data_IF_225203210612
#
_entry.id   IF_225203210612
#
_cell.length_a   1.000
_cell.length_b   1.000
_cell.length_c   1.000
_cell.angle_alpha   90.00
_cell.angle_beta   90.00
_cell.angle_gamma   90.00
#
_symmetry.space_group_name_H-M   'P 1'
#
loop_
_entity.id
_entity.type
_entity.pdbx_description
1 polymer ?
#
# COMPACT_ATOMS: atom_id res chain seq x y z
N UNK A 1 54.11 -9.47 38.56
CA UNK A 1 53.56 -8.45 38.02
C UNK A 1 53.11 -8.67 36.73
N UNK A 2 52.18 -8.21 35.83
CA UNK A 2 51.57 -8.42 34.28
C UNK A 2 50.51 -9.39 34.04
N UNK A 3 49.41 -9.01 33.65
CA UNK A 3 48.52 -8.05 33.45
C UNK A 3 47.50 -8.05 32.94
N UNK A 4 46.31 -8.12 33.55
CA UNK A 4 45.17 -8.30 33.17
C UNK A 4 44.53 -7.49 31.83
N UNK A 5 44.33 -8.16 30.75
CA UNK A 5 43.46 -7.41 29.62
C UNK A 5 42.66 -8.52 29.08
N UNK A 6 40.93 -7.64 29.60
CA UNK A 6 39.78 -8.20 29.31
C UNK A 6 39.43 -7.73 27.85
N UNK A 7 39.21 -8.76 27.19
CA UNK A 7 38.48 -8.60 25.82
C UNK A 7 37.12 -8.05 25.89
N UNK A 8 36.57 -7.37 26.14
CA UNK A 8 34.95 -6.56 25.46
C UNK A 8 34.74 -6.69 24.38
N UNK A 9 34.18 -8.03 23.96
CA UNK A 9 33.28 -8.35 22.98
C UNK A 9 32.11 -7.60 22.55
N UNK A 10 32.26 -6.95 21.60
CA UNK A 10 31.12 -5.94 21.11
C UNK A 10 29.76 -6.97 20.34
N UNK A 11 28.91 -6.97 20.95
CA UNK A 11 27.86 -7.73 20.00
C UNK A 11 27.40 -6.56 19.38
N UNK A 12 27.44 -6.46 18.08
CA UNK A 12 26.90 -5.85 17.15
C UNK A 12 25.35 -6.09 16.61
N UNK A 13 24.93 -5.41 17.21
CA UNK A 13 22.99 -5.35 16.55
C UNK A 13 22.81 -5.29 15.17
N UNK A 14 22.69 -6.12 14.46
CA UNK A 14 22.57 -6.43 13.01
C UNK A 14 21.40 -5.76 12.94
N UNK A 15 20.56 -4.50 12.57
CA UNK A 15 18.76 -4.17 12.28
C UNK A 15 19.37 -4.56 11.26
N UNK A 16 18.36 -5.88 10.82
CA UNK A 16 17.66 -6.11 10.03
C UNK A 16 16.45 -5.39 9.13
N UNK A 17 17.05 -4.34 8.68
CA UNK A 17 15.50 -3.40 8.27
C UNK A 17 14.94 -4.34 7.22
N UNK A 18 13.93 -4.76 7.37
CA UNK A 18 12.76 -5.28 6.98
C UNK A 18 11.93 -4.30 5.62
N UNK A 19 12.99 -4.26 4.69
CA UNK A 19 11.50 -3.53 3.59
C UNK A 19 10.82 -4.09 3.60
N UNK A 20 9.72 -4.16 4.06
CA UNK A 20 8.25 -4.48 3.83
C UNK A 20 8.35 -3.93 1.83
N UNK A 21 8.19 -5.17 1.40
CA UNK A 21 8.24 -5.05 0.16
C UNK A 21 7.00 -4.85 -0.04
N UNK A 22 6.27 -3.48 0.14
CA UNK A 22 4.90 -3.24 -0.64
C UNK A 22 4.52 -4.16 -1.65
N UNK A 23 4.03 -4.95 -1.28
CA UNK A 23 3.43 -5.67 -2.80
C UNK A 23 2.51 -4.50 -3.61
N UNK A 24 2.72 -3.87 -4.01
CA UNK A 24 2.10 -2.69 -5.13
C UNK A 24 1.15 -3.50 -5.98
N UNK A 25 -0.42 -3.74 -5.87
CA UNK A 25 -1.16 -4.25 -6.75
C UNK A 25 -1.15 -3.49 -8.05
N UNK A 26 -0.91 -3.81 -9.14
CA UNK A 26 -1.05 -3.33 -10.46
C UNK A 26 -2.29 -2.32 -10.43
N UNK A 27 -1.93 -0.99 -10.64
CA UNK A 27 -3.21 -0.01 -10.59
C UNK A 27 -4.10 -0.65 -12.20
N UNK A 28 -5.26 -0.43 -11.16
CA UNK A 28 -6.11 -0.53 -12.64
C UNK A 28 -6.76 0.66 -13.70
N UNK A 29 -6.29 -0.10 -14.49
CA UNK A 29 -5.98 1.10 -15.98
C UNK A 29 -7.03 0.59 -16.78
N UNK A 30 -7.27 1.21 -17.83
CA UNK A 30 -7.68 0.93 -19.65
C UNK A 30 -6.55 2.11 -20.30
N UNK A 31 -5.70 1.60 -20.91
CA UNK A 31 -5.00 2.29 -22.24
C UNK A 31 -4.95 1.51 -23.28
N UNK A 32 -4.75 2.53 -24.15
CA UNK A 32 -4.72 2.43 -25.98
C UNK A 32 -3.34 2.52 -26.89
N UNK A 33 -2.47 1.54 -26.86
CA UNK A 33 -1.58 1.80 -27.40
C UNK A 33 -1.56 1.83 -28.96
N UNK A 34 -0.79 2.39 -29.48
CA UNK A 34 -0.69 2.61 -31.61
C UNK A 34 -0.59 1.20 -31.75
N UNK A 35 -1.10 1.04 -33.35
CA UNK A 35 -1.66 -0.17 -33.89
C UNK A 35 -2.70 -1.09 -33.07
N UNK A 36 -3.67 -0.01 -33.00
CA UNK A 36 -4.65 -1.14 -31.77
C UNK A 36 -4.70 -1.81 -30.98
N UNK A 37 -3.62 -1.52 -30.00
CA UNK A 37 -3.66 -2.34 -28.93
C UNK A 37 -4.07 -2.05 -27.72
N UNK A 38 -5.11 -2.11 -26.87
CA UNK A 38 -6.17 -2.38 -26.33
C UNK A 38 -5.33 -2.91 -24.82
N UNK A 39 -5.20 -2.15 -23.58
CA UNK A 39 -4.68 -2.56 -22.46
C UNK A 39 -5.49 -2.82 -21.44
N UNK A 40 -5.89 -3.26 -20.55
CA UNK A 40 -6.96 -3.38 -19.29
C UNK A 40 -5.60 -4.10 -18.34
N UNK A 41 -5.76 -3.28 -17.07
CA UNK A 41 -5.64 -3.98 -15.98
C UNK A 41 -6.39 -3.71 -14.87
N UNK A 42 -6.82 -4.94 -14.28
CA UNK A 42 -7.78 -4.91 -13.31
C UNK A 42 -7.64 -5.78 -12.32
N UNK A 43 -7.89 -5.99 -11.16
CA UNK A 43 -8.11 -7.10 -9.97
C UNK A 43 -6.61 -6.93 -9.81
N UNK A 44 -5.39 -6.44 -9.84
CA UNK A 44 -3.65 -7.53 -10.22
C UNK A 44 -3.68 -8.31 -11.49
N UNK A 45 -4.87 -8.41 -12.50
CA UNK A 45 -4.24 -8.70 -13.70
C UNK A 45 -4.50 -7.68 -14.49
N UNK A 46 -3.48 -7.80 -15.92
CA UNK A 46 -3.43 -7.15 -16.89
C UNK A 46 -3.92 -8.09 -18.15
N UNK A 47 -4.80 -7.47 -19.12
CA UNK A 47 -5.19 -7.74 -20.36
C UNK A 47 -4.57 -7.32 -21.34
N UNK A 48 -4.39 -7.76 -22.87
CA UNK A 48 -3.88 -7.32 -23.69
C UNK A 48 -4.73 -8.13 -24.91
N UNK A 49 -5.61 -6.92 -25.58
CA UNK A 49 -6.37 -7.11 -26.58
C UNK A 49 -7.89 -7.94 -26.24
N UNK A 50 -7.78 -8.12 -24.56
CA UNK A 50 -9.07 -8.56 -23.98
C UNK A 50 -8.21 -10.13 -23.63
N UNK A 51 -7.13 -10.73 -23.65
CA UNK A 51 -6.54 -11.53 -23.64
C UNK A 51 -5.90 -11.37 -22.27
N UNK A 52 -6.09 -12.53 -21.22
CA UNK A 52 -5.04 -12.39 -19.88
C UNK A 52 -3.64 -12.21 -20.24
N UNK A 53 -2.78 -11.45 -19.95
CA UNK A 53 -1.35 -11.27 -19.87
C UNK A 53 -0.22 -11.89 -18.67
N UNK A 54 0.90 -13.10 -19.20
CA UNK A 54 1.63 -13.31 -17.99
C UNK A 54 1.81 -11.69 -17.38
N UNK A 55 2.03 -11.59 -16.39
CA UNK A 55 2.67 -10.49 -15.70
C UNK A 55 3.84 -10.87 -14.82
N UNK A 56 5.08 -9.94 -15.23
CA UNK A 56 6.30 -10.41 -14.59
C UNK A 56 6.44 -8.72 -13.12
N UNK A 57 6.74 -8.86 -12.23
CA UNK A 57 7.02 -8.00 -11.33
C UNK A 57 8.73 -7.24 -11.58
N UNK A 58 9.21 -5.97 -12.02
CA UNK A 58 10.47 -6.24 -12.41
C UNK A 58 10.81 -5.09 -11.00
N UNK A 59 10.56 -4.37 -10.68
CA UNK A 59 10.48 -3.39 -9.71
C UNK A 59 9.64 -3.57 -8.85
N UNK A 60 9.24 -2.59 -7.25
CA UNK A 60 8.66 -2.29 -6.71
C UNK A 60 7.14 -1.84 -7.12
N UNK A 61 7.07 -1.12 -7.95
CA UNK A 61 6.19 -0.28 -8.61
C UNK A 61 6.57 -0.66 -10.63
N UNK A 62 6.77 -0.96 -10.97
CA UNK A 62 7.05 -1.66 -12.30
C UNK A 62 7.17 -2.78 -12.45
N UNK A 63 6.23 -2.95 -13.73
CA UNK A 63 5.72 -4.26 -14.03
C UNK A 63 5.77 -4.33 -15.64
N UNK A 64 5.81 -5.63 -16.17
CA UNK A 64 6.13 -6.11 -17.36
C UNK A 64 4.63 -6.91 -17.82
N UNK A 65 3.91 -6.65 -18.92
CA UNK A 65 2.99 -7.89 -18.76
C UNK A 65 2.99 -8.26 -20.37
N UNK A 66 2.81 -9.40 -20.52
CA UNK A 66 3.02 -10.24 -22.19
C UNK A 66 1.96 -10.89 -22.63
N UNK A 67 2.03 -10.77 -23.92
CA UNK A 67 0.36 -11.50 -24.40
C UNK A 67 1.05 -11.87 -25.95
N UNK A 68 1.99 -13.23 -26.03
CA UNK A 68 2.68 -13.46 -27.25
C UNK A 68 4.24 -12.32 -27.18
N UNK A 69 4.00 -11.93 -28.42
CA UNK A 69 5.20 -10.81 -28.41
C UNK A 69 4.90 -8.88 -28.33
N UNK A 70 3.49 -8.87 -27.73
CA UNK A 70 3.53 -7.78 -27.33
C UNK A 70 3.64 -7.60 -25.80
N UNK A 71 4.82 -6.91 -25.57
CA UNK A 71 4.75 -6.44 -24.24
C UNK A 71 4.63 -5.28 -23.74
N UNK A 72 3.90 -4.98 -22.31
CA UNK A 72 3.76 -3.98 -22.33
C UNK A 72 4.06 -3.26 -20.81
N UNK A 73 5.22 -2.42 -20.96
CA UNK A 73 5.92 -1.79 -19.68
C UNK A 73 4.54 -1.22 -18.46
N UNK A 74 4.82 -1.06 -17.29
CA UNK A 74 3.83 -0.48 -16.46
C UNK A 74 4.52 -0.14 -15.44
N UNK A 75 4.73 1.29 -15.39
CA UNK A 75 5.43 2.36 -14.41
C UNK A 75 4.72 2.97 -13.42
N UNK A 76 4.35 3.06 -12.18
CA UNK A 76 4.11 4.38 -11.28
C UNK A 76 5.12 4.56 -10.18
N UNK A 77 4.87 5.93 -10.71
CA UNK A 77 5.78 7.25 -9.79
C UNK A 77 5.34 6.42 -8.30
N UNK A 78 4.25 6.79 -8.13
CA UNK A 78 3.69 6.37 -6.70
C UNK A 78 2.30 5.88 -6.86
N UNK A 79 1.78 5.25 -5.66
CA UNK A 79 0.60 4.08 -5.64
C UNK A 79 -0.41 5.25 -5.83
N UNK A 80 -0.28 6.58 -5.97
CA UNK A 80 -1.32 7.68 -6.07
C UNK A 80 -1.45 8.25 -7.61
N UNK A 81 -0.38 8.04 -8.48
CA UNK A 81 -0.43 8.91 -9.80
C UNK A 81 -0.34 7.87 -10.62
N UNK A 82 -1.01 8.55 -11.55
CA UNK A 82 -1.29 7.89 -12.98
C UNK A 82 0.10 6.80 -13.70
N UNK A 83 -0.19 5.53 -14.16
CA UNK A 83 0.75 4.71 -14.68
C UNK A 83 1.42 5.60 -15.78
N UNK A 84 2.31 5.15 -16.20
CA UNK A 84 3.20 5.55 -17.31
C UNK A 84 2.97 3.79 -17.89
N UNK A 85 2.49 3.95 -19.45
CA UNK A 85 2.22 3.06 -19.76
C UNK A 85 3.29 2.63 -21.61
N UNK A 86 3.73 1.89 -21.82
CA UNK A 86 5.05 1.45 -22.63
C UNK A 86 4.77 0.38 -23.41
N UNK A 87 4.59 0.63 -24.43
CA UNK A 87 4.58 -0.94 -25.24
C UNK A 87 5.66 -1.15 -26.43
N UNK A 88 5.90 -2.44 -26.37
CA UNK A 88 7.02 -3.10 -27.54
C UNK A 88 6.16 -4.09 -28.19
N UNK A 89 7.03 -4.73 -28.87
CA UNK A 89 6.65 -5.93 -30.08
C UNK A 89 7.80 -6.22 -30.06
N UNK A 90 8.13 -7.71 -29.52
CA UNK A 90 9.02 -9.00 -29.53
C UNK A 90 9.76 -9.22 -31.28
N UNK A 91 10.97 -8.68 -31.52
CA UNK A 91 11.90 -8.23 -32.64
C UNK A 91 11.31 -7.31 -33.45
N UNK A 92 10.38 -6.28 -33.36
CA UNK A 92 10.12 -5.17 -34.26
C UNK A 92 10.39 -3.99 -33.61
N UNK A 93 11.69 -3.45 -33.73
CA UNK A 93 12.25 -2.57 -33.54
C UNK A 93 11.96 -1.01 -33.76
N UNK A 94 10.37 -1.56 -34.50
CA UNK A 94 9.77 -0.22 -35.25
C UNK A 94 8.54 0.29 -33.92
N UNK A 95 8.28 -1.42 -33.91
CA UNK A 95 7.01 -1.28 -33.02
C UNK A 95 6.85 -1.01 -31.79
N UNK A 96 7.24 0.35 -30.86
CA UNK A 96 7.22 0.54 -29.55
C UNK A 96 7.11 1.80 -29.40
N UNK A 97 6.52 2.23 -28.35
CA UNK A 97 6.04 3.56 -27.76
C UNK A 97 5.46 4.05 -26.80
N UNK A 98 4.52 4.87 -26.47
CA UNK A 98 3.92 4.92 -25.54
C UNK A 98 2.39 5.00 -25.55
N UNK A 99 1.64 4.40 -24.85
CA UNK A 99 -0.02 4.23 -24.72
C UNK A 99 -0.62 5.18 -24.30
N UNK A 100 -1.78 5.68 -24.51
CA UNK A 100 -2.64 6.54 -24.04
C UNK A 100 -3.25 6.26 -22.49
N UNK A 101 -3.04 6.24 -21.85
CA UNK A 101 -3.94 6.09 -20.70
C UNK A 101 -5.32 6.69 -20.80
N UNK A 102 -6.76 5.83 -20.84
CA UNK A 102 -7.94 6.91 -20.84
C UNK A 102 -8.77 6.84 -19.74
N UNK A 103 -8.67 5.88 -18.43
CA UNK A 103 -8.96 5.51 -17.41
C UNK A 103 -8.27 5.06 -16.28
N UNK A 104 -7.72 5.55 -14.97
CA UNK A 104 -7.35 4.62 -14.08
C UNK A 104 -7.91 5.24 -13.07
N UNK A 105 -7.63 4.24 -11.64
CA UNK A 105 -7.84 3.96 -11.04
C UNK A 105 -6.42 3.38 -10.16
N UNK A 106 -5.47 4.05 -8.78
CA UNK A 106 -4.57 3.42 -8.39
C UNK A 106 -5.77 1.99 -7.58
N UNK A 107 -5.22 1.15 -7.45
CA UNK A 107 -5.05 -0.38 -7.22
C UNK A 107 -5.38 0.38 -5.37
N UNK A 108 -6.04 -1.03 -4.68
CA UNK A 108 -6.44 -0.78 -3.45
C UNK A 108 -5.78 0.18 -2.02
N UNK A 109 -4.90 0.37 -2.73
CA UNK A 109 -3.81 1.41 -2.02
C UNK A 109 -4.02 2.68 -2.55
N UNK A 110 -5.32 3.20 -3.10
CA UNK A 110 -5.17 5.02 -3.66
C UNK A 110 -6.51 5.22 -3.20
N UNK A 111 -7.73 3.87 -3.31
CA UNK A 111 -8.95 4.32 -3.22
C UNK A 111 -9.36 4.47 -1.84
N UNK A 112 -8.11 4.28 -0.58
CA UNK A 112 -8.29 4.73 0.11
C UNK A 112 -8.92 6.55 -0.08
N UNK A 113 -10.02 6.34 0.93
CA UNK A 113 -10.38 8.12 1.05
C UNK A 113 -9.75 8.93 1.49
N UNK A 114 -9.03 10.25 1.32
CA UNK A 114 -8.47 10.82 2.32
C UNK A 114 -9.34 10.89 3.51
N UNK A 115 -8.57 11.59 4.42
CA UNK A 115 -9.46 12.09 5.40
C UNK A 115 -9.88 13.52 5.32
N UNK A 116 -10.83 14.02 5.11
CA UNK A 116 -11.87 15.22 4.64
C UNK A 116 -11.27 16.39 6.27
N UNK A 117 -10.93 16.74 6.15
CA UNK A 117 -10.27 18.13 6.43
C UNK A 117 -9.25 18.59 7.39
N UNK A 118 -8.98 19.57 8.43
CA UNK A 118 -7.51 19.84 8.84
C UNK A 118 -7.11 18.86 9.48
N UNK A 119 -7.01 17.58 9.46
CA UNK A 119 -5.54 16.28 9.44
C UNK A 119 -6.32 15.03 8.75
N UNK A 120 -4.90 14.54 8.54
CA UNK A 120 -5.05 13.44 7.59
C UNK A 120 -5.21 12.09 8.30
N UNK A 121 -5.89 12.40 9.23
CA UNK A 121 -6.19 10.93 10.22
C UNK A 121 -8.40 11.65 10.60
N UNK A 122 -8.36 12.29 10.32
CA UNK A 122 -9.49 13.17 10.25
C UNK A 122 -10.64 11.81 9.35
N UNK A 123 -11.76 11.67 9.97
CA UNK A 123 -13.11 11.02 9.47
C UNK A 123 -13.57 9.60 10.28
N UNK A 124 -14.27 8.69 9.99
CA UNK A 124 -14.41 7.12 10.56
C UNK A 124 -13.76 6.21 10.14
N UNK A 125 -13.52 5.32 11.00
CA UNK A 125 -12.21 4.26 10.39
C UNK A 125 -13.56 2.74 11.15
N UNK A 126 -13.32 2.24 10.88
CA UNK A 126 -13.66 0.59 11.11
C UNK A 126 -12.41 -0.65 11.32
N UNK A 127 -12.12 -0.90 12.64
CA UNK A 127 -11.33 -1.54 13.17
C UNK A 127 -12.14 -2.85 12.91
N UNK A 128 -11.07 -4.32 12.09
CA UNK A 128 -11.88 -5.41 12.11
C UNK A 128 -10.82 -6.70 12.45
N UNK A 129 -11.66 -7.69 12.55
CA UNK A 129 -10.80 -8.96 13.01
C UNK A 129 -10.14 -9.91 11.90
N UNK A 130 -8.94 -9.77 11.85
CA UNK A 130 -8.17 -10.57 10.63
C UNK A 130 -8.59 -11.84 10.12
N UNK A 131 -8.91 -12.63 11.26
CA UNK A 131 -9.17 -14.30 11.43
C UNK A 131 -11.14 -14.30 10.90
N UNK A 132 -11.76 -13.55 11.77
CA UNK A 132 -13.29 -13.41 11.93
C UNK A 132 -14.04 -12.31 10.90
N UNK A 133 -13.26 -11.40 10.51
CA UNK A 133 -13.30 -10.09 9.86
C UNK A 133 -14.85 -9.66 10.44
N UNK A 134 -15.28 -9.94 12.06
CA UNK A 134 -16.03 -9.06 13.15
C UNK A 134 -15.02 -7.56 13.55
N UNK A 135 -16.20 -6.59 13.46
CA UNK A 135 -15.72 -5.33 13.92
C UNK A 135 -15.54 -4.98 15.10
N UNK A 136 -14.61 -4.64 15.55
CA UNK A 136 -13.44 -4.62 16.85
C UNK A 136 -13.64 -2.94 17.55
N UNK A 137 -13.48 -1.99 16.81
CA UNK A 137 -13.94 -0.94 17.22
C UNK A 137 -14.47 -0.02 15.83
N UNK A 138 -14.94 0.83 15.99
CA UNK A 138 -15.49 2.13 15.46
C UNK A 138 -14.96 3.42 15.77
N UNK A 139 -14.25 4.07 15.05
CA UNK A 139 -12.97 5.13 15.37
C UNK A 139 -13.66 6.31 14.83
N UNK A 140 -13.68 7.30 15.58
CA UNK A 140 -13.70 8.86 14.83
C UNK A 140 -12.72 9.60 15.18
N UNK A 141 -12.57 10.17 14.06
CA UNK A 141 -11.17 11.49 14.48
C UNK A 141 -11.70 12.87 13.92
N UNK A 142 -11.25 13.68 14.68
CA UNK A 142 -11.84 15.17 14.45
C UNK A 142 -10.81 15.91 13.61
N UNK A 143 -10.75 17.09 13.04
CA UNK A 143 -9.73 17.69 12.70
C UNK A 143 -8.68 18.05 13.72
N UNK A 144 -9.11 17.97 14.93
CA UNK A 144 -7.91 18.39 15.88
C UNK A 144 -7.35 17.19 16.27
N UNK A 145 -7.89 16.06 15.44
CA UNK A 145 -6.99 14.86 15.87
C UNK A 145 -7.52 14.15 17.62
N UNK A 146 -8.13 14.87 17.63
CA UNK A 146 -9.33 13.95 19.07
C UNK A 146 -9.84 12.51 18.46
N UNK A 147 -9.67 12.08 19.66
CA UNK A 147 -9.86 10.03 18.94
C UNK A 147 -10.78 9.60 19.77
N UNK A 148 -11.91 9.08 19.37
CA UNK A 148 -12.75 8.56 20.06
C UNK A 148 -12.91 7.16 19.31
N UNK A 149 -12.89 5.76 20.15
CA UNK A 149 -13.58 4.60 19.72
C UNK A 149 -14.49 4.20 20.74
N UNK A 150 -15.48 3.37 19.72
CA UNK A 150 -16.85 3.08 20.55
C UNK A 150 -17.26 4.03 21.09
N UNK A 151 -17.19 5.41 20.79
CA UNK A 151 -17.66 6.72 21.41
C UNK A 151 -17.15 7.15 22.64
N UNK A 152 -16.07 6.46 23.18
CA UNK A 152 -15.39 6.97 24.01
C UNK A 152 -14.13 7.59 24.23
N UNK A 153 -14.06 8.68 23.82
CA UNK A 153 -13.11 9.58 24.13
C UNK A 153 -11.13 9.39 24.56
N UNK A 154 -10.38 8.73 23.68
CA UNK A 154 -9.05 8.17 24.13
C UNK A 154 -8.01 9.47 23.69
N UNK A 155 -7.00 8.88 24.59
CA UNK A 155 -5.97 10.27 24.63
C UNK A 155 -5.14 9.41 23.00
N UNK A 156 -4.48 10.28 22.07
CA UNK A 156 -4.25 9.96 20.87
C UNK A 156 -2.78 10.46 20.50
N UNK A 157 -1.86 10.17 20.05
CA UNK A 157 -0.41 10.37 19.90
C UNK A 157 0.02 10.62 19.02
N UNK A 158 1.11 11.77 18.23
CA UNK A 158 1.64 11.39 16.95
C UNK A 158 2.79 10.18 17.25
N UNK A 159 3.21 9.52 16.60
CA UNK A 159 4.35 8.82 16.27
C UNK A 159 5.01 7.95 14.94
N UNK A 160 5.84 8.35 14.37
CA UNK A 160 6.71 7.70 13.43
C UNK A 160 5.89 7.91 12.28
N UNK A 161 4.70 8.93 11.75
CA UNK A 161 4.56 9.46 10.79
C UNK A 161 2.61 8.77 10.86
N UNK A 162 2.41 7.92 11.92
CA UNK A 162 0.75 7.88 12.43
C UNK A 162 0.21 8.12 13.92
N UNK A 163 -0.97 8.22 14.02
CA UNK A 163 -1.42 8.38 15.11
C UNK A 163 -2.15 7.17 15.27
N UNK A 164 -1.30 7.27 16.66
CA UNK A 164 -1.04 5.59 18.13
C UNK A 164 -2.44 6.05 19.22
N UNK A 165 -2.85 5.71 19.07
CA UNK A 165 -3.99 5.58 20.30
C UNK A 165 -4.00 3.93 21.40
N UNK A 166 -4.88 4.33 22.60
CA UNK A 166 -5.19 2.72 22.71
C UNK A 166 -6.41 2.86 23.66
N UNK A 167 -7.28 1.85 23.75
CA UNK A 167 -8.28 1.32 24.32
C UNK A 167 -7.91 -0.20 25.73
N UNK A 168 -7.94 0.19 26.36
CA UNK A 168 -7.56 -0.85 27.62
C UNK A 168 -5.53 -1.71 26.82
N UNK A 169 -5.48 -2.80 26.74
CA UNK A 169 -4.59 -2.98 25.90
C UNK A 169 -4.10 -3.42 24.47
N UNK A 170 -5.37 -2.72 23.71
CA UNK A 170 -5.41 -2.85 22.23
C UNK A 170 -4.67 -1.46 21.73
N UNK A 171 -3.73 -1.63 21.13
CA UNK A 171 -3.09 -0.29 20.36
C UNK A 171 -3.78 -0.50 19.07
N UNK A 172 -3.98 0.82 18.37
CA UNK A 172 -4.62 1.60 17.40
C UNK A 172 -3.28 2.17 16.73
N UNK A 173 -3.21 2.05 15.38
CA UNK A 173 -1.91 2.90 14.78
C UNK A 173 -2.87 2.97 13.18
N UNK A 174 -3.24 4.41 12.98
CA UNK A 174 -3.93 5.18 11.88
C UNK A 174 -2.79 5.78 11.32
N UNK A 175 -2.15 5.37 9.78
CA UNK A 175 -1.74 5.91 8.51
C UNK A 175 -2.21 7.12 7.92
N UNK A 176 -1.81 8.16 8.36
CA UNK A 176 -1.81 9.72 7.42
C UNK A 176 -1.87 9.52 6.40
N UNK A 177 -0.68 9.35 5.85
CA UNK A 177 -0.50 9.26 4.14
C UNK A 177 -1.06 7.98 3.21
N UNK A 178 -2.17 8.50 2.62
CA UNK A 178 -2.86 7.73 1.67
C UNK A 178 -2.18 7.01 1.14
N UNK A 179 -0.80 6.64 0.56
CA UNK A 179 0.18 5.85 -0.08
C UNK A 179 0.54 4.39 1.09
N UNK A 180 -0.09 4.70 2.30
CA UNK A 180 0.31 3.64 3.25
C UNK A 180 -1.51 3.34 4.10
N UNK A 181 -1.89 3.64 3.36
CA UNK A 181 -3.48 3.94 4.66
C UNK A 181 -3.81 2.88 5.07
N UNK A 182 -3.39 2.02 4.13
CA UNK A 182 -3.83 0.23 3.95
C UNK A 182 -3.20 -0.18 5.49
N UNK A 183 -2.11 0.38 5.53
CA UNK A 183 -1.05 -0.46 6.83
C UNK A 183 -1.45 0.07 8.11
N UNK A 184 -2.88 0.62 8.32
CA UNK A 184 -3.37 0.91 9.67
C UNK A 184 -4.28 0.05 10.21
N UNK A 185 -3.52 -0.51 11.31
CA UNK A 185 -4.55 -1.77 11.98
C UNK A 185 -4.31 -1.57 13.59
N UNK A 186 -4.78 -2.02 13.83
CA UNK A 186 -4.85 -2.86 15.79
C UNK A 186 -4.06 -3.99 15.99
N UNK A 187 -3.44 -3.84 16.96
CA UNK A 187 -3.22 -5.04 17.77
C UNK A 187 -3.51 -5.32 19.57
N UNK A 188 -3.84 -6.21 19.58
CA UNK A 188 -4.40 -6.77 21.11
C UNK A 188 -3.14 -7.96 21.47
N UNK A 189 -2.65 -6.85 21.91
CA UNK A 189 -1.17 -8.34 22.90
C UNK A 189 -1.69 -9.19 23.89
N UNK A 190 -2.76 -9.24 24.14
CA UNK A 190 -3.75 -10.18 25.49
C UNK A 190 -4.09 -11.17 24.61
N UNK A 191 -4.86 -11.06 23.68
CA UNK A 191 -5.84 -11.80 23.07
C UNK A 191 -4.94 -12.12 22.01
N UNK A 192 -3.38 -11.82 21.75
CA UNK A 192 -2.78 -11.92 20.33
C UNK A 192 -3.73 -11.92 18.89
N UNK A 193 -4.24 -11.08 19.01
CA UNK A 193 -5.15 -10.87 18.07
C UNK A 193 -4.90 -9.45 16.88
N UNK A 194 -5.03 -9.13 15.83
CA UNK A 194 -4.95 -8.14 15.23
C UNK A 194 -5.84 -8.10 13.72
N UNK A 195 -5.65 -6.80 13.27
CA UNK A 195 -6.05 -6.78 12.01
C UNK A 195 -6.71 -5.06 11.30
N UNK A 196 -7.02 -5.43 10.02
CA UNK A 196 -6.83 -3.85 9.68
C UNK A 196 -7.84 -3.36 10.37
N UNK A 197 -7.20 -1.53 10.37
CA UNK A 197 -8.31 -0.43 10.02
C UNK A 197 -8.62 0.73 9.02
N UNK A 198 -9.89 0.46 8.52
CA UNK A 198 -10.17 1.14 7.27
C UNK A 198 -11.20 2.19 7.40
N UNK A 199 -11.05 3.21 6.67
CA UNK A 199 -11.63 4.34 6.79
C UNK A 199 -12.91 4.45 5.71
N UNK A 200 -14.63 4.59 6.79
CA UNK A 200 -15.75 4.64 5.81
C UNK A 200 -15.77 5.47 5.02
#
# INVERSE_FOLDING_TARGET
MHKKSALLTVITLAIAAYAGSAVAAVPNFTASCPMNIQVKAQGGNVFINGKKATLKTDAPTAYTAQSGKIMIGITSDSATSEPSVDYAIKHDKRANGICTVSAWSAGKAAALPMAKGDSPYQGKWTAKNSETGATVANIQVDGKEQVWVNGGKVKAKRADGALQFRQGTILYTLQGDPRIRYESGWNDSDAQNTGPITLE
#
